data_IF_314651225889
#
_entry.id   IF_314651225889
#
_cell.length_a   1.000
_cell.length_b   1.000
_cell.length_c   1.000
_cell.angle_alpha   90.00
_cell.angle_beta   90.00
_cell.angle_gamma   90.00
#
_symmetry.space_group_name_H-M   'P 1'
#
loop_
_entity.id
_entity.type
_entity.pdbx_description
1 polymer ?
#
# COMPACT_ATOMS: atom_id res chain seq x y z
N UNK A 1 49.75 96.84 -13.33
CA UNK A 1 49.48 95.23 -12.87
C UNK A 1 50.46 94.54 -13.66
N UNK A 2 51.47 93.83 -13.24
CA UNK A 2 52.42 93.16 -14.28
C UNK A 2 51.34 92.25 -14.91
N UNK A 3 51.53 92.12 -16.51
CA UNK A 3 50.34 90.87 -17.35
C UNK A 3 51.09 89.93 -17.05
N UNK A 4 52.45 89.14 -16.72
CA UNK A 4 52.10 87.55 -16.09
C UNK A 4 51.81 87.56 -14.69
N UNK A 5 51.77 88.60 -13.84
CA UNK A 5 50.74 88.38 -12.46
C UNK A 5 49.32 88.29 -13.20
N UNK A 6 48.78 89.12 -13.48
CA UNK A 6 47.17 88.71 -14.15
C UNK A 6 47.02 88.00 -14.82
N UNK A 7 48.34 87.14 -15.80
CA UNK A 7 47.97 85.56 -16.61
C UNK A 7 47.95 84.48 -15.57
N UNK A 8 48.77 84.47 -14.70
CA UNK A 8 48.57 83.60 -13.70
C UNK A 8 47.37 83.62 -12.37
N UNK A 9 46.68 84.59 -11.69
CA UNK A 9 45.58 84.75 -11.63
C UNK A 9 44.43 84.28 -12.26
N UNK A 10 44.23 84.97 -13.22
CA UNK A 10 42.80 84.20 -14.01
C UNK A 10 42.95 83.17 -14.30
N UNK A 11 43.89 82.64 -14.73
CA UNK A 11 44.33 80.60 -14.84
C UNK A 11 44.17 80.14 -13.65
N UNK A 12 44.50 80.58 -12.34
CA UNK A 12 44.30 79.94 -11.57
C UNK A 12 42.97 79.70 -11.00
N UNK A 13 42.36 80.96 -11.27
CA UNK A 13 41.02 81.18 -10.48
C UNK A 13 40.00 80.09 -11.62
N UNK A 14 40.43 80.20 -12.76
CA UNK A 14 39.99 79.09 -13.75
C UNK A 14 39.72 77.70 -14.13
N UNK A 15 41.01 77.57 -13.54
CA UNK A 15 41.22 76.22 -12.95
C UNK A 15 40.46 75.69 -11.51
N UNK A 16 40.78 76.17 -10.65
CA UNK A 16 39.99 76.33 -9.53
C UNK A 16 38.31 75.82 -9.85
N UNK A 17 37.68 76.95 -10.66
CA UNK A 17 36.69 77.04 -10.85
C UNK A 17 36.20 75.60 -12.15
N UNK A 18 36.96 74.86 -12.92
CA UNK A 18 37.18 74.17 -13.39
C UNK A 18 37.00 73.06 -12.22
N UNK A 19 37.51 72.48 -10.90
CA UNK A 19 37.73 71.74 -10.34
C UNK A 19 36.61 71.79 -9.18
N UNK A 20 35.76 73.25 -9.20
CA UNK A 20 34.98 73.24 -8.48
C UNK A 20 33.62 72.81 -9.34
N UNK A 21 33.26 73.03 -10.85
CA UNK A 21 32.32 72.54 -11.14
C UNK A 21 32.29 70.76 -11.57
N UNK A 22 33.48 70.42 -11.42
CA UNK A 22 33.92 68.92 -12.01
C UNK A 22 33.89 68.23 -10.35
N UNK A 23 33.65 69.31 -9.46
CA UNK A 23 33.14 68.28 -8.22
C UNK A 23 31.83 68.52 -7.80
N UNK A 24 31.63 69.31 -8.02
CA UNK A 24 29.67 69.90 -8.56
C UNK A 24 29.31 69.04 -9.08
N UNK A 25 29.94 68.43 -9.85
CA UNK A 25 29.48 67.65 -11.12
C UNK A 25 29.32 66.33 -10.31
N UNK A 26 30.62 65.96 -10.04
CA UNK A 26 30.41 64.19 -9.07
C UNK A 26 29.86 64.07 -8.18
N UNK A 27 29.80 65.36 -7.41
CA UNK A 27 29.50 65.06 -6.31
C UNK A 27 27.37 65.52 -6.42
N UNK A 28 27.15 65.94 -8.00
CA UNK A 28 25.82 65.97 -8.05
C UNK A 28 25.34 64.59 -8.75
N UNK A 29 26.14 63.76 -9.83
CA UNK A 29 25.92 62.60 -10.25
C UNK A 29 26.04 61.27 -9.25
N UNK A 30 26.84 61.76 -8.22
CA UNK A 30 27.03 60.40 -7.39
C UNK A 30 25.49 59.80 -6.83
N UNK A 31 25.65 58.33 -7.18
CA UNK A 31 24.80 57.70 -6.31
C UNK A 31 25.40 56.79 -5.32
N UNK A 32 24.43 56.63 -4.19
CA UNK A 32 24.85 55.41 -3.11
C UNK A 32 24.20 54.27 -3.29
N UNK A 33 25.29 53.59 -3.38
CA UNK A 33 25.13 51.82 -3.42
C UNK A 33 24.18 51.50 -2.19
N UNK A 34 23.55 50.28 -2.56
CA UNK A 34 22.36 49.89 -1.52
C UNK A 34 22.65 48.24 -1.86
N UNK A 35 23.22 47.03 -1.54
CA UNK A 35 23.28 45.98 -1.02
C UNK A 35 21.67 45.05 -0.78
N UNK A 36 21.64 44.75 -2.22
CA UNK A 36 19.71 44.23 -1.40
C UNK A 36 20.47 42.60 -0.39
N UNK A 37 21.26 41.91 -0.74
CA UNK A 37 21.76 40.84 0.15
C UNK A 37 22.06 41.41 1.42
N UNK A 38 22.09 42.75 1.74
CA UNK A 38 22.28 43.12 3.55
C UNK A 38 21.16 43.11 4.11
N UNK A 39 19.84 42.79 3.67
CA UNK A 39 18.90 42.91 3.92
C UNK A 39 17.92 41.90 3.79
N UNK A 40 18.19 40.71 3.49
CA UNK A 40 17.78 39.40 3.53
C UNK A 40 18.58 38.46 4.59
N UNK A 41 17.52 37.59 5.14
CA UNK A 41 17.98 36.62 6.08
C UNK A 41 17.28 35.37 5.52
N UNK A 42 17.96 34.62 5.23
CA UNK A 42 17.16 33.46 4.99
C UNK A 42 17.39 31.92 6.40
N UNK A 43 15.87 31.11 6.20
CA UNK A 43 15.72 30.37 7.75
C UNK A 43 15.35 28.97 6.84
N UNK A 44 16.02 27.80 7.61
CA UNK A 44 15.77 26.52 7.31
C UNK A 44 15.00 26.14 8.41
N UNK A 45 13.73 25.11 7.77
CA UNK A 45 13.30 24.32 8.81
C UNK A 45 13.04 22.90 8.25
N UNK A 46 12.58 21.97 9.23
CA UNK A 46 12.33 20.38 8.69
C UNK A 46 13.36 19.57 9.02
N UNK A 47 13.32 18.93 8.40
CA UNK A 47 14.39 17.24 8.14
C UNK A 47 15.03 17.12 7.04
N UNK A 48 16.47 16.55 6.83
CA UNK A 48 16.89 16.32 5.90
C UNK A 48 16.27 16.06 5.07
N UNK A 49 16.83 15.95 3.79
CA UNK A 49 16.09 15.88 2.00
C UNK A 49 14.78 16.20 1.59
N UNK A 50 13.69 16.53 3.53
CA UNK A 50 12.90 17.22 3.58
C UNK A 50 12.53 18.71 4.01
N UNK A 51 14.02 19.14 3.43
CA UNK A 51 13.72 21.21 4.25
C UNK A 51 12.92 22.14 3.62
N UNK A 52 12.68 22.61 4.65
CA UNK A 52 12.55 24.23 3.35
C UNK A 52 12.88 25.15 3.87
N UNK A 53 12.99 25.98 2.77
CA UNK A 53 13.74 27.55 3.24
C UNK A 53 12.86 28.79 2.68
N UNK A 54 13.17 29.65 3.74
CA UNK A 54 12.33 30.77 3.63
C UNK A 54 13.29 32.06 3.55
N UNK A 55 13.20 33.21 2.76
CA UNK A 55 13.96 34.24 2.80
C UNK A 55 12.55 35.48 3.91
N UNK A 56 12.87 36.00 4.24
CA UNK A 56 12.43 37.58 4.62
C UNK A 56 13.34 38.78 4.42
N UNK A 57 12.66 39.74 4.19
CA UNK A 57 13.50 41.18 3.94
C UNK A 57 13.26 41.90 5.11
N UNK A 58 14.55 42.80 5.15
CA UNK A 58 14.06 43.65 6.80
C UNK A 58 13.99 45.12 6.15
N UNK A 59 12.72 45.09 5.66
CA UNK A 59 12.21 46.59 5.38
C UNK A 59 12.63 48.02 5.98
N UNK A 60 12.82 47.40 7.41
CA UNK A 60 12.68 48.46 8.89
C UNK A 60 14.29 49.06 8.83
N UNK A 61 15.04 48.28 8.31
CA UNK A 61 16.27 48.62 8.33
C UNK A 61 16.71 49.14 6.86
N UNK A 62 16.42 48.91 5.93
CA UNK A 62 16.36 48.99 4.45
C UNK A 62 16.06 49.98 4.18
N UNK A 63 14.83 50.61 4.76
CA UNK A 63 14.06 52.14 4.79
C UNK A 63 15.10 53.35 5.93
N UNK A 64 15.01 52.35 6.26
CA UNK A 64 15.98 53.68 7.28
C UNK A 64 17.42 54.09 6.85
N UNK A 65 18.12 52.53 6.08
CA UNK A 65 19.59 53.36 5.46
C UNK A 65 19.52 54.08 4.47
N UNK A 66 18.22 53.87 3.31
CA UNK A 66 17.94 54.49 2.79
C UNK A 66 17.70 55.83 3.11
N UNK A 67 17.14 56.15 4.03
CA UNK A 67 16.99 57.65 4.46
C UNK A 67 18.16 58.44 4.36
N UNK A 68 19.06 57.53 5.56
CA UNK A 68 20.53 58.22 5.50
C UNK A 68 21.88 58.31 4.67
N UNK A 69 21.66 57.20 3.45
CA UNK A 69 22.02 57.23 2.56
C UNK A 69 21.78 58.57 1.62
N UNK A 70 20.54 58.65 1.22
CA UNK A 70 20.47 59.71 0.80
C UNK A 70 19.33 60.63 1.00
N UNK A 71 19.64 62.00 1.02
CA UNK A 71 18.62 63.44 1.23
C UNK A 71 17.90 63.42 0.14
N UNK A 72 18.14 63.23 -0.82
CA UNK A 72 16.64 63.09 -1.80
C UNK A 72 15.62 62.08 -1.51
N UNK A 73 15.69 60.75 -1.56
CA UNK A 73 14.89 59.77 -0.74
C UNK A 73 14.19 60.29 0.72
N UNK A 74 14.91 60.63 1.43
CA UNK A 74 14.91 61.26 3.11
C UNK A 74 13.54 62.18 2.75
N UNK A 75 13.85 63.55 1.81
CA UNK A 75 13.17 64.38 1.60
C UNK A 75 11.82 63.96 0.98
N UNK A 76 11.84 63.19 -0.15
CA UNK A 76 10.63 61.96 -0.44
C UNK A 76 10.03 61.54 0.69
N UNK A 77 10.55 60.89 1.31
CA UNK A 77 10.24 60.16 2.50
C UNK A 77 9.50 60.60 3.59
N UNK A 78 10.17 61.49 3.97
CA UNK A 78 9.33 62.86 4.78
C UNK A 78 8.25 64.04 4.51
N UNK A 79 8.48 63.66 3.19
CA UNK A 79 7.49 64.76 2.71
C UNK A 79 5.99 64.53 2.08
N UNK A 80 5.59 63.20 3.18
CA UNK A 80 4.31 62.70 3.92
C UNK A 80 3.53 62.63 2.10
N UNK A 81 4.15 62.14 1.04
CA UNK A 81 3.46 61.47 -0.03
C UNK A 81 3.08 60.47 0.55
N UNK A 82 2.84 59.69 1.52
CA UNK A 82 1.70 58.79 2.08
C UNK A 82 0.87 59.14 3.25
N UNK A 83 1.08 59.73 3.51
CA UNK A 83 -0.21 60.64 4.76
C UNK A 83 -0.85 62.02 4.79
N UNK A 84 0.25 63.39 4.50
CA UNK A 84 -0.25 64.65 4.83
C UNK A 84 -0.69 65.25 3.48
N UNK A 85 -0.62 64.60 2.66
CA UNK A 85 -1.28 65.79 1.20
C UNK A 85 -2.12 65.36 0.53
N UNK A 86 -2.75 64.67 0.56
CA UNK A 86 -3.66 64.16 -0.14
C UNK A 86 -4.49 65.89 -0.34
N UNK A 87 -4.64 66.65 0.12
CA UNK A 87 -5.41 67.81 -0.71
C UNK A 87 -4.57 69.03 -0.84
N UNK A 88 -3.30 68.43 -1.15
CA UNK A 88 -2.33 69.77 -1.82
C UNK A 88 -2.54 69.74 -3.05
N UNK A 89 -2.41 70.37 -4.30
CA UNK A 89 -2.72 70.18 -5.77
C UNK A 89 -1.78 70.02 -6.32
N UNK A 90 -0.39 69.93 -5.77
CA UNK A 90 1.13 69.82 -6.50
C UNK A 90 1.54 68.62 -6.78
N UNK A 91 0.99 67.19 -6.04
CA UNK A 91 1.52 65.90 -5.99
C UNK A 91 0.13 65.21 -7.62
N UNK A 92 1.25 64.90 -8.17
CA UNK A 92 1.10 64.13 -9.10
C UNK A 92 0.44 62.66 -8.86
N UNK A 93 -0.42 61.97 -8.87
CA UNK A 93 -0.21 60.36 -9.10
C UNK A 93 1.29 59.83 -9.82
N UNK A 94 1.17 60.10 -10.88
CA UNK A 94 2.53 59.60 -11.14
C UNK A 94 3.81 59.60 -9.78
N UNK A 95 4.03 60.81 -9.36
CA UNK A 95 5.31 60.77 -8.53
C UNK A 95 5.05 59.61 -6.97
N UNK A 96 4.09 59.63 -7.15
CA UNK A 96 3.59 58.47 -6.21
C UNK A 96 4.41 56.88 -6.46
N UNK A 97 3.63 56.77 -7.91
CA UNK A 97 3.57 55.37 -8.45
C UNK A 97 5.43 55.41 -8.85
N UNK A 98 6.61 56.56 -9.02
CA UNK A 98 7.38 56.67 -9.37
C UNK A 98 8.11 56.47 -8.05
N UNK A 99 7.61 56.39 -6.75
CA UNK A 99 8.07 56.91 -5.51
C UNK A 99 8.17 55.45 -5.04
N UNK A 100 6.79 54.52 -5.35
CA UNK A 100 6.78 53.27 -4.88
C UNK A 100 7.89 51.98 -5.99
N UNK A 101 8.06 52.38 -7.48
CA UNK A 101 9.07 51.83 -8.17
C UNK A 101 9.97 51.46 -7.69
N UNK A 102 10.29 53.02 -7.33
CA UNK A 102 11.88 52.97 -6.53
C UNK A 102 12.72 52.19 -5.75
N UNK A 103 11.83 52.04 -4.92
CA UNK A 103 11.59 51.20 -3.82
C UNK A 103 11.10 49.73 -3.29
N UNK A 104 10.62 49.41 -4.83
CA UNK A 104 9.51 48.27 -4.73
C UNK A 104 10.89 47.19 -4.95
N UNK A 105 11.16 46.40 -4.19
CA UNK A 105 12.10 45.14 -4.01
C UNK A 105 11.36 43.83 -4.26
N UNK A 106 11.43 43.06 -5.33
CA UNK A 106 11.23 41.55 -5.21
C UNK A 106 12.55 40.66 -4.93
N UNK A 107 11.86 39.45 -4.30
CA UNK A 107 13.32 38.38 -4.11
C UNK A 107 12.32 37.18 -4.20
N UNK A 108 12.54 36.29 -4.77
CA UNK A 108 12.68 34.77 -5.26
C UNK A 108 14.29 34.07 -4.58
N UNK A 109 13.25 32.82 -3.56
CA UNK A 109 14.55 31.66 -3.62
C UNK A 109 14.55 30.51 -5.01
N UNK A 110 15.43 29.86 -5.51
CA UNK A 110 15.43 29.08 -6.74
C UNK A 110 14.60 28.11 -6.12
N UNK A 111 15.17 27.61 -4.94
CA UNK A 111 14.28 26.10 -4.48
C UNK A 111 13.79 26.71 -3.10
N UNK A 112 13.07 26.09 -2.56
CA UNK A 112 12.04 26.34 -1.12
C UNK A 112 11.95 24.83 -0.42
N UNK A 113 12.12 23.90 -1.07
CA UNK A 113 11.97 22.64 -0.27
C UNK A 113 12.35 21.16 -0.78
N UNK A 114 12.62 20.30 -0.07
CA UNK A 114 12.66 19.25 -0.48
C UNK A 114 15.08 19.22 -0.39
N UNK A 115 15.28 19.84 0.45
CA UNK A 115 16.78 20.40 0.63
C UNK A 115 17.03 19.32 1.54
N UNK A 116 18.49 19.07 1.75
CA UNK A 116 19.68 19.03 2.45
C UNK A 116 20.26 19.27 2.99
N UNK A 117 21.07 19.32 4.36
CA UNK A 117 21.93 20.04 5.04
C UNK A 117 23.07 19.94 3.96
N UNK A 118 24.03 20.97 3.52
CA UNK A 118 25.10 20.81 2.71
C UNK A 118 24.41 21.16 1.24
N UNK A 119 23.07 21.39 1.14
CA UNK A 119 22.53 21.57 0.11
C UNK A 119 22.70 23.49 -0.08
N UNK A 120 22.85 24.23 -1.66
CA UNK A 120 22.79 25.67 -1.74
C UNK A 120 21.15 26.01 -2.31
N UNK A 121 21.19 27.30 -1.59
CA UNK A 121 19.76 28.20 -2.02
C UNK A 121 20.35 29.32 -2.69
N UNK A 122 19.49 29.86 -3.85
CA UNK A 122 19.87 30.79 -4.52
C UNK A 122 18.60 32.13 -3.61
N UNK A 123 19.50 33.35 -3.51
CA UNK A 123 18.16 34.78 -3.69
C UNK A 123 18.49 35.36 -4.52
N UNK A 124 17.54 35.58 -5.53
CA UNK A 124 17.43 36.55 -6.96
C UNK A 124 16.29 37.84 -6.32
N UNK A 125 16.97 38.95 -6.79
CA UNK A 125 16.13 40.38 -6.81
C UNK A 125 16.32 40.85 -8.08
N UNK A 126 14.63 41.26 -7.91
CA UNK A 126 14.36 41.88 -8.88
C UNK A 126 14.00 44.19 -8.31
N UNK A 127 14.58 44.18 -9.27
CA UNK A 127 14.79 45.98 -8.63
C UNK A 127 14.79 47.01 -10.03
N UNK A 128 13.85 47.89 -9.86
CA UNK A 128 14.25 49.18 -10.86
C UNK A 128 15.39 50.28 -10.46
N UNK A 129 16.54 49.89 -11.42
CA UNK A 129 17.58 50.96 -11.15
C UNK A 129 17.15 52.44 -11.38
N UNK A 130 16.33 52.74 -12.40
CA UNK A 130 16.14 53.42 -13.50
C UNK A 130 15.15 54.97 -12.50
N UNK A 131 14.57 53.92 -11.91
CA UNK A 131 13.44 54.83 -10.88
C UNK A 131 14.30 55.03 -9.76
N UNK A 132 15.27 54.31 -9.19
CA UNK A 132 16.08 54.72 -7.91
C UNK A 132 16.83 55.65 -8.32
N UNK A 133 17.57 55.73 -9.43
CA UNK A 133 18.60 56.34 -9.78
C UNK A 133 17.35 58.26 -9.84
N UNK A 134 16.71 58.50 -9.76
CA UNK A 134 16.24 60.02 -9.23
C UNK A 134 16.41 60.35 -7.58
N UNK A 135 16.25 59.36 -6.62
CA UNK A 135 16.43 59.51 -5.50
C UNK A 135 18.15 59.14 -5.40
N UNK A 136 19.21 58.93 -6.46
CA UNK A 136 20.28 58.91 -6.22
C UNK A 136 20.81 57.52 -5.30
N UNK A 137 19.84 56.91 -6.03
CA UNK A 137 20.37 55.24 -5.37
C UNK A 137 20.77 54.48 -6.15
N UNK A 138 21.47 53.54 -6.21
CA UNK A 138 21.79 52.31 -7.05
C UNK A 138 21.69 51.08 -6.45
N UNK A 139 20.85 50.70 -6.82
CA UNK A 139 20.80 48.99 -6.16
C UNK A 139 21.57 47.58 -6.79
N UNK A 140 22.36 47.05 -5.92
CA UNK A 140 22.82 45.90 -6.53
C UNK A 140 22.47 44.97 -5.53
N UNK A 141 21.80 44.17 -6.27
CA UNK A 141 21.39 42.01 -6.29
C UNK A 141 22.10 40.90 -6.63
N UNK A 142 23.57 41.36 -6.14
CA UNK A 142 24.06 40.21 -6.45
C UNK A 142 23.69 38.81 -5.99
N UNK A 143 23.17 37.76 -7.05
CA UNK A 143 22.96 36.75 -6.24
C UNK A 143 23.55 35.78 -5.53
N UNK A 144 22.75 36.23 -4.24
CA UNK A 144 23.90 35.30 -2.99
C UNK A 144 22.98 34.27 -2.56
N UNK A 145 24.63 33.11 -2.62
CA UNK A 145 24.25 31.70 -1.98
C UNK A 145 24.08 31.53 -0.77
N UNK A 146 23.74 30.50 0.00
CA UNK A 146 22.98 30.13 1.02
C UNK A 146 23.61 28.51 1.01
N UNK A 147 24.51 28.25 1.95
CA UNK A 147 24.26 27.17 2.25
C UNK A 147 23.09 26.28 3.65
N UNK A 148 22.37 25.51 3.10
CA UNK A 148 21.28 24.83 3.95
C UNK A 148 21.95 24.23 5.34
N UNK A 149 21.66 24.46 6.22
CA UNK A 149 22.21 24.31 7.70
C UNK A 149 21.28 23.89 8.76
N UNK A 150 21.15 23.16 9.91
CA UNK A 150 20.56 22.78 11.07
C UNK A 150 19.70 22.08 10.79
N UNK A 151 19.11 21.31 9.57
CA UNK A 151 18.10 20.39 9.55
C UNK A 151 17.98 19.30 10.12
N UNK A 152 17.18 18.83 10.53
CA UNK A 152 16.65 17.60 11.70
C UNK A 152 17.13 16.59 11.17
N UNK A 153 17.49 15.56 11.65
CA UNK A 153 17.98 14.00 10.79
C UNK A 153 16.95 13.14 11.12
N UNK A 154 16.59 12.63 10.07
CA UNK A 154 15.74 11.63 10.08
C UNK A 154 15.79 10.54 10.40
N UNK A 155 14.77 9.20 11.22
CA UNK A 155 14.77 8.05 11.52
C UNK A 155 14.38 7.18 10.22
N UNK A 156 14.97 6.44 10.01
CA UNK A 156 14.88 5.11 9.10
C UNK A 156 13.89 4.13 10.27
N UNK A 157 12.46 3.31 9.44
CA UNK A 157 11.88 2.47 10.42
C UNK A 157 11.06 1.47 9.33
N UNK A 158 10.89 0.52 9.76
CA UNK A 158 9.95 -0.72 8.79
C UNK A 158 8.55 -0.56 9.56
N UNK A 159 8.30 0.57 8.40
CA UNK A 159 6.26 0.83 8.48
C UNK A 159 5.53 -0.80 8.82
N UNK A 160 6.29 -2.03 8.49
CA UNK A 160 5.42 -3.29 8.62
C UNK A 160 5.73 -3.83 9.95
N UNK A 161 6.73 -3.37 11.09
CA UNK A 161 7.01 -3.81 12.49
C UNK A 161 6.17 -3.73 12.91
N UNK A 162 5.61 -5.04 14.10
CA UNK A 162 4.54 -5.40 14.63
C UNK A 162 2.77 -5.78 14.15
N UNK A 163 3.00 -6.00 12.61
CA UNK A 163 2.23 -6.43 11.45
C UNK A 163 1.68 -7.32 10.93
N UNK A 164 1.29 -8.05 11.16
CA UNK A 164 1.28 -9.65 10.48
C UNK A 164 -0.46 -9.41 9.95
N UNK A 165 -0.30 -10.81 8.97
CA UNK A 165 -2.01 -11.07 8.40
C UNK A 165 -3.02 -11.89 9.08
N UNK A 166 -3.88 -12.09 9.73
CA UNK A 166 -4.86 -12.42 9.96
C UNK A 166 -5.71 -13.12 8.64
N UNK A 167 -5.46 -14.91 8.17
CA UNK A 167 -6.33 -15.50 7.42
C UNK A 167 -7.80 -15.81 8.04
N UNK A 168 -8.68 -15.88 7.30
CA UNK A 168 -9.54 -16.78 8.32
C UNK A 168 -10.52 -17.39 6.89
N UNK A 169 -11.16 -19.12 6.98
CA UNK A 169 -12.06 -18.95 6.54
C UNK A 169 -11.38 -20.72 5.43
N UNK A 170 -12.05 -20.96 5.10
CA UNK A 170 -11.94 -22.33 4.11
C UNK A 170 -11.19 -21.96 2.58
N UNK A 171 -9.84 -22.75 2.63
CA UNK A 171 -9.08 -22.50 0.81
C UNK A 171 -10.35 -22.96 -0.16
N UNK A 172 -10.56 -22.44 -1.12
CA UNK A 172 -10.68 -21.24 -1.69
C UNK A 172 -10.88 -19.53 -1.22
N UNK A 173 -12.32 -20.12 -0.61
CA UNK A 173 -12.45 -19.02 0.13
C UNK A 173 -12.16 -18.21 1.51
N UNK A 174 -10.89 -18.17 1.55
CA UNK A 174 -10.75 -17.28 2.56
C UNK A 174 -10.25 -15.77 2.51
N UNK A 175 -10.42 -15.12 3.76
CA UNK A 175 -10.23 -13.47 4.03
C UNK A 175 -9.22 -13.34 4.47
N UNK A 176 -8.77 -12.46 4.57
CA UNK A 176 -7.38 -11.59 4.84
C UNK A 176 -7.40 -10.75 5.76
N UNK A 177 -7.05 -9.96 6.64
CA UNK A 177 -7.37 -9.00 7.57
C UNK A 177 -5.78 -8.70 8.23
N UNK A 178 -5.76 -7.08 7.86
CA UNK A 178 -4.36 -6.69 8.62
C UNK A 178 -4.35 -6.85 9.79
N UNK A 179 -4.01 -7.26 10.73
CA UNK A 179 -3.83 -6.65 12.34
C UNK A 179 -2.47 -6.05 12.83
N UNK A 180 -2.34 -4.69 13.27
CA UNK A 180 -1.47 -4.36 13.90
C UNK A 180 -1.01 -4.20 15.42
N UNK A 181 -0.55 -4.76 16.10
CA UNK A 181 -0.48 -4.92 17.50
C UNK A 181 0.54 -3.88 18.16
N UNK A 182 1.33 -3.00 17.25
CA UNK A 182 2.10 -1.83 17.96
C UNK A 182 1.25 -0.82 18.87
N UNK A 183 2.12 -0.44 20.11
CA UNK A 183 1.48 0.69 21.10
C UNK A 183 2.30 2.26 20.48
N UNK A 184 3.51 1.88 19.64
CA UNK A 184 4.03 3.23 19.83
C UNK A 184 2.89 3.66 18.99
N UNK A 185 3.17 5.52 19.03
CA UNK A 185 2.22 6.58 18.10
C UNK A 185 2.85 6.33 16.85
N UNK A 186 4.03 6.13 16.61
CA UNK A 186 4.33 6.58 15.28
C UNK A 186 3.51 5.69 14.13
N UNK A 187 3.61 4.33 14.72
CA UNK A 187 3.07 2.53 13.84
C UNK A 187 1.77 3.16 14.44
N UNK A 188 0.98 3.50 15.40
CA UNK A 188 -0.66 3.19 15.47
C UNK A 188 -1.55 4.23 14.39
N UNK A 189 -0.05 5.08 13.47
CA UNK A 189 -0.93 5.93 12.65
C UNK A 189 -0.52 5.61 11.25
N UNK A 190 0.01 4.50 11.47
CA UNK A 190 0.16 3.57 9.77
C UNK A 190 -1.26 2.90 9.50
N UNK A 191 -1.62 3.20 8.81
CA UNK A 191 -2.60 2.38 8.03
C UNK A 191 -2.19 1.76 6.89
N UNK A 192 -2.92 0.73 6.19
CA UNK A 192 -2.74 -0.55 5.70
C UNK A 192 -4.01 -0.76 4.35
N UNK A 193 -3.41 -0.85 3.37
CA UNK A 193 -4.34 -1.92 2.40
C UNK A 193 -3.82 -2.95 1.84
N UNK A 194 -4.66 -4.11 1.37
CA UNK A 194 -4.51 -5.22 1.03
C UNK A 194 -4.63 -5.47 -0.43
N UNK A 195 -4.17 -5.91 -1.42
CA UNK A 195 -3.98 -6.33 -2.78
C UNK A 195 -5.21 -6.79 -3.38
N UNK A 196 -5.83 -8.00 -2.13
CA UNK A 196 -6.87 -8.58 -1.71
C UNK A 196 -7.22 -8.81 -0.25
N UNK A 197 -8.80 -8.60 0.03
CA UNK A 197 -9.35 -9.54 1.12
C UNK A 197 -10.19 -10.20 1.16
N UNK A 198 -10.43 -11.40 0.05
CA UNK A 198 -11.75 -11.86 0.00
C UNK A 198 -10.95 -12.62 -1.24
N UNK A 199 -11.97 -14.39 -1.44
CA UNK A 199 -11.22 -15.13 -2.31
C UNK A 199 -9.84 -15.96 -2.39
N UNK A 200 -8.75 -15.70 -1.26
CA UNK A 200 -7.47 -16.50 -1.27
C UNK A 200 -7.71 -17.43 -0.92
N UNK A 201 -6.84 -18.45 -1.91
CA UNK A 201 -6.43 -20.00 -1.30
C UNK A 201 -4.96 -19.90 -0.89
N UNK A 202 -4.74 -21.07 -0.45
CA UNK A 202 -3.64 -21.78 -0.28
C UNK A 202 -2.81 -21.39 -1.10
N UNK A 203 -1.87 -20.78 -0.69
CA UNK A 203 -0.40 -20.23 -1.72
C UNK A 203 -0.33 -19.36 -2.66
N UNK A 204 -1.51 -18.63 -2.62
CA UNK A 204 -1.63 -16.97 -2.75
C UNK A 204 -0.94 -16.34 -1.66
N UNK A 205 -0.05 -15.26 -2.28
CA UNK A 205 0.48 -13.81 -1.85
C UNK A 205 -0.18 -12.75 -1.37
N UNK A 206 -0.69 -11.85 -0.67
CA UNK A 206 -1.17 -10.69 -0.46
C UNK A 206 -0.38 -9.66 -0.08
N UNK A 207 0.16 -8.81 -0.97
CA UNK A 207 0.99 -7.55 -0.76
C UNK A 207 0.16 -7.06 0.21
N UNK A 208 0.76 -6.17 1.23
CA UNK A 208 -0.12 -5.46 2.42
C UNK A 208 0.72 -4.22 1.69
N UNK A 209 0.46 -2.82 1.66
CA UNK A 209 0.78 -1.65 1.01
C UNK A 209 0.27 -0.64 2.54
N UNK A 210 1.27 0.51 2.61
CA UNK A 210 0.93 1.82 3.55
C UNK A 210 0.24 2.63 3.12
N UNK A 211 -0.90 2.89 3.28
CA UNK A 211 -2.28 3.85 2.70
C UNK A 211 -1.27 5.10 2.39
N UNK A 212 -1.00 5.67 3.93
CA UNK A 212 -0.72 6.88 4.12
C UNK A 212 0.46 7.53 2.99
N UNK A 213 0.01 8.94 2.91
CA UNK A 213 1.64 9.77 1.86
C UNK A 213 2.28 9.71 3.19
N UNK A 214 3.78 9.08 2.81
CA UNK A 214 4.95 9.25 3.80
C UNK A 214 5.26 10.30 4.04
N UNK A 215 5.06 10.97 3.44
CA UNK A 215 6.16 12.81 3.53
C UNK A 215 5.48 12.77 5.09
N UNK A 216 3.89 12.92 5.36
CA UNK A 216 2.76 13.27 6.97
C UNK A 216 4.24 12.26 7.60
N UNK A 217 4.66 11.22 7.87
CA UNK A 217 5.74 10.95 8.57
C UNK A 217 6.68 11.19 9.21
N UNK A 218 7.33 12.29 7.93
CA UNK A 218 8.24 12.74 7.77
C UNK A 218 8.67 14.17 9.07
N UNK A 219 7.28 14.94 8.63
CA UNK A 219 6.82 16.03 9.12
C UNK A 219 6.73 15.84 10.48
N UNK A 220 5.24 14.94 10.94
CA UNK A 220 4.89 15.02 11.82
C UNK A 220 5.74 13.59 13.14
N UNK A 221 6.86 13.28 12.41
CA UNK A 221 7.32 12.05 13.10
C UNK A 221 9.20 12.08 13.32
N UNK A 222 9.10 13.03 11.92
CA UNK A 222 10.95 12.44 11.30
C UNK A 222 11.38 11.28 10.89
N UNK A 223 10.25 10.13 10.74
CA UNK A 223 10.45 9.26 10.32
C UNK A 223 9.99 9.13 8.66
N UNK A 224 11.23 8.00 8.26
CA UNK A 224 11.16 7.70 6.47
C UNK A 224 11.05 6.20 6.83
N UNK A 225 10.45 5.67 6.04
CA UNK A 225 9.87 4.06 5.87
C UNK A 225 11.48 3.86 5.13
N UNK A 226 11.48 2.50 5.21
CA UNK A 226 12.41 1.47 4.55
C UNK A 226 11.88 0.88 3.29
N UNK A 227 9.99 0.78 3.28
CA UNK A 227 9.79 0.25 2.64
C UNK A 227 7.74 0.81 2.62
N UNK A 228 6.90 0.72 1.52
CA UNK A 228 5.73 0.83 1.23
C UNK A 228 4.71 -0.16 1.29
N UNK A 229 5.49 -1.32 0.89
CA UNK A 229 5.04 -2.62 0.75
C UNK A 229 5.85 -3.79 1.22
N UNK A 230 4.82 -4.93 2.17
CA UNK A 230 5.20 -6.13 2.21
C UNK A 230 4.14 -7.32 1.93
N UNK A 231 4.58 -8.49 1.56
CA UNK A 231 4.08 -9.60 0.45
C UNK A 231 3.76 -10.55 2.46
N UNK A 232 2.79 -11.16 2.54
CA UNK A 232 2.01 -12.05 2.93
C UNK A 232 1.99 -13.49 2.61
N UNK A 233 2.22 -14.44 2.75
CA UNK A 233 1.68 -15.76 2.26
C UNK A 233 0.38 -16.24 3.06
N UNK A 234 -0.57 -16.62 2.28
CA UNK A 234 -1.69 -17.59 3.04
C UNK A 234 -1.05 -18.60 2.90
N UNK A 235 -0.54 -19.37 3.64
CA UNK A 235 0.13 -20.69 4.27
C UNK A 235 -0.43 -22.10 4.63
N UNK A 236 -1.70 -21.72 5.60
CA UNK A 236 -2.31 -22.79 6.48
C UNK A 236 -3.55 -21.95 6.54
N UNK A 237 -4.64 -22.79 6.09
CA UNK A 237 -5.85 -22.33 6.46
C UNK A 237 -6.31 -23.68 6.53
N UNK A 238 -8.03 -23.95 6.84
CA UNK A 238 -8.94 -25.04 6.40
C UNK A 238 -8.79 -25.31 4.98
N UNK A 239 -9.06 -26.36 4.82
CA UNK A 239 -9.32 -26.75 3.23
C UNK A 239 -10.25 -28.33 2.94
N UNK A 240 -11.05 -28.14 2.07
CA UNK A 240 -11.55 -30.23 1.89
C UNK A 240 -10.48 -30.84 1.23
N UNK A 241 -10.06 -31.60 1.33
CA UNK A 241 -8.89 -32.56 0.42
C UNK A 241 -9.60 -32.80 -0.85
N UNK A 242 -8.78 -32.74 -1.82
CA UNK A 242 -8.71 -32.86 -2.92
C UNK A 242 -8.52 -33.55 -4.05
N UNK A 243 -7.75 -34.51 -3.31
CA UNK A 243 -6.86 -35.72 -3.37
C UNK A 243 -6.66 -36.59 -2.95
N UNK A 244 -6.59 -38.09 -3.22
CA UNK A 244 -6.63 -39.54 -2.44
C UNK A 244 -5.58 -39.40 -1.58
N UNK A 245 -4.61 -38.75 -2.40
CA UNK A 245 -3.35 -39.24 -1.65
C UNK A 245 -3.14 -37.93 -0.41
N UNK A 246 -3.55 -37.14 -0.54
CA UNK A 246 -3.91 -36.87 0.99
C UNK A 246 -4.52 -36.88 1.81
N UNK A 247 -5.48 -37.84 1.66
CA UNK A 247 -6.03 -38.88 2.66
C UNK A 247 -5.30 -39.40 4.03
N UNK A 248 -5.23 -39.08 4.72
CA UNK A 248 -4.13 -39.31 6.07
C UNK A 248 -5.08 -40.64 6.21
N UNK A 249 -3.67 -41.46 7.45
CA UNK A 249 -3.99 -43.28 7.12
C UNK A 249 -5.24 -43.21 8.08
N UNK A 250 -4.76 -42.80 9.29
CA UNK A 250 -5.96 -42.84 10.85
C UNK A 250 -7.30 -42.58 10.11
N UNK A 251 -7.52 -41.92 9.34
CA UNK A 251 -9.04 -41.13 8.48
C UNK A 251 -9.11 -42.35 7.65
N UNK A 252 -8.50 -42.43 6.19
CA UNK A 252 -9.14 -43.62 5.27
C UNK A 252 -9.26 -44.86 6.38
N UNK A 253 -9.14 -45.33 7.38
CA UNK A 253 -8.94 -46.30 8.44
C UNK A 253 -10.15 -46.29 9.31
N UNK A 254 -10.54 -45.00 9.56
CA UNK A 254 -11.87 -45.00 10.19
C UNK A 254 -12.88 -44.85 9.44
N UNK A 255 -12.65 -44.55 8.20
CA UNK A 255 -14.17 -44.73 7.41
C UNK A 255 -13.84 -46.39 6.83
N UNK A 256 -12.97 -46.79 6.35
CA UNK A 256 -12.65 -48.27 6.02
C UNK A 256 -13.74 -49.24 7.38
N UNK A 257 -13.06 -48.90 8.87
CA UNK A 257 -13.88 -49.52 10.05
C UNK A 257 -15.31 -49.44 9.62
N UNK A 258 -15.45 -47.81 9.76
CA UNK A 258 -16.83 -47.62 9.80
C UNK A 258 -17.96 -48.45 8.54
N UNK A 259 -17.17 -48.67 7.37
CA UNK A 259 -18.04 -49.36 6.26
C UNK A 259 -18.06 -50.56 6.43
N UNK A 260 -17.25 -51.16 7.24
CA UNK A 260 -17.02 -52.98 7.71
C UNK A 260 -18.42 -52.88 8.62
N UNK A 261 -18.11 -51.90 9.76
CA UNK A 261 -19.56 -51.85 10.41
C UNK A 261 -20.80 -52.12 10.00
N UNK A 262 -21.18 -51.44 9.34
CA UNK A 262 -22.50 -51.16 8.03
C UNK A 262 -22.84 -51.97 7.40
N UNK A 263 -21.76 -52.88 6.94
CA UNK A 263 -21.84 -54.08 6.01
C UNK A 263 -22.22 -55.30 6.95
N UNK A 264 -21.56 -55.21 7.94
CA UNK A 264 -21.87 -56.13 8.90
C UNK A 264 -23.34 -56.08 9.95
N UNK A 265 -23.46 -54.93 10.05
CA UNK A 265 -25.10 -54.59 10.38
C UNK A 265 -25.99 -54.74 10.04
N UNK A 266 -25.84 -54.47 8.49
CA UNK A 266 -26.83 -55.45 7.37
C UNK A 266 -26.88 -56.88 7.02
N UNK A 267 -25.80 -57.29 7.39
CA UNK A 267 -26.22 -58.75 7.25
C UNK A 267 -26.52 -59.02 8.41
N UNK A 268 -26.17 -58.67 9.71
CA UNK A 268 -26.55 -59.15 10.97
C UNK A 268 -27.97 -58.91 10.82
N UNK A 269 -28.73 -57.88 10.38
CA UNK A 269 -30.36 -57.58 10.10
C UNK A 269 -30.56 -58.61 9.44
N UNK A 270 -30.49 -58.81 8.71
CA UNK A 270 -30.66 -59.67 7.40
C UNK A 270 -30.27 -61.71 7.27
N UNK A 271 -29.46 -61.74 8.78
CA UNK A 271 -29.09 -62.77 9.02
C UNK A 271 -30.13 -64.07 8.54
N UNK A 272 -31.31 -63.82 8.48
CA UNK A 272 -32.50 -64.97 8.27
C UNK A 272 -32.70 -65.57 6.73
N UNK A 273 -32.05 -64.54 6.02
CA UNK A 273 -32.50 -64.57 4.44
C UNK A 273 -31.00 -64.89 3.94
N UNK A 274 -29.86 -63.90 4.17
CA UNK A 274 -28.44 -63.72 3.64
C UNK A 274 -27.57 -63.87 4.00
N UNK A 275 -26.94 -64.09 3.89
CA UNK A 275 -25.02 -63.69 4.80
C UNK A 275 -23.88 -63.52 3.47
N UNK A 276 -22.93 -62.87 4.19
CA UNK A 276 -21.72 -62.89 3.34
C UNK A 276 -20.77 -63.08 3.77
N UNK A 277 -19.32 -63.79 3.34
CA UNK A 277 -18.66 -64.26 3.79
C UNK A 277 -16.91 -64.00 2.84
N UNK A 278 -16.22 -63.53 3.28
CA UNK A 278 -14.83 -63.04 2.19
C UNK A 278 -14.97 -61.65 1.69
N UNK A 279 -15.12 -61.12 2.91
CA UNK A 279 -15.14 -59.15 3.02
C UNK A 279 -13.72 -59.12 2.78
N UNK A 280 -13.84 -58.24 1.69
CA UNK A 280 -12.00 -57.50 1.25
C UNK A 280 -12.75 -56.31 0.74
N UNK A 281 -11.43 -55.23 1.35
CA UNK A 281 -11.25 -54.29 0.27
C UNK A 281 -10.94 -53.39 -1.10
N UNK A 282 -11.41 -53.02 -1.59
CA UNK A 282 -11.46 -53.11 -3.41
C UNK A 282 -10.45 -52.21 -3.87
N UNK A 283 -11.02 -50.75 -2.72
CA UNK A 283 -10.80 -49.86 -3.36
C UNK A 283 -11.98 -48.28 -2.63
N UNK A 284 -11.54 -47.31 -3.57
CA UNK A 284 -11.98 -45.68 -3.44
C UNK A 284 -12.45 -45.16 -4.80
N UNK A 285 -13.82 -45.10 -4.67
CA UNK A 285 -13.83 -44.05 -5.69
C UNK A 285 -14.15 -42.26 -4.58
N UNK A 286 -13.15 -41.25 -5.37
CA UNK A 286 -12.86 -39.96 -4.63
C UNK A 286 -13.54 -39.00 -5.36
N UNK A 287 -14.40 -38.03 -5.16
CA UNK A 287 -15.04 -37.51 -5.81
C UNK A 287 -15.25 -36.08 -4.85
N UNK A 288 -14.28 -34.80 -5.92
CA UNK A 288 -14.35 -34.01 -5.51
C UNK A 288 -14.46 -32.37 -6.60
N UNK A 289 -14.82 -31.31 -6.01
CA UNK A 289 -16.02 -30.20 -6.59
C UNK A 289 -15.23 -29.39 -7.78
N UNK A 290 -15.70 -29.60 -9.16
CA UNK A 290 -14.86 -29.17 -10.70
C UNK A 290 -14.86 -26.89 -10.02
N UNK A 291 -16.04 -26.77 -9.24
CA UNK A 291 -16.30 -25.36 -9.07
C UNK A 291 -15.84 -24.90 -6.95
N UNK A 292 -14.91 -24.78 -7.21
CA UNK A 292 -14.04 -24.51 -5.95
C UNK A 292 -14.80 -23.56 -4.85
N UNK A 293 -16.05 -22.85 -5.86
CA UNK A 293 -16.53 -21.58 -5.31
C UNK A 293 -17.92 -21.73 -4.91
N UNK A 294 -18.47 -22.85 -5.78
CA UNK A 294 -19.96 -22.92 -5.87
C UNK A 294 -20.81 -23.96 -4.62
N UNK A 295 -21.93 -23.30 -4.16
CA UNK A 295 -22.73 -24.32 -3.33
C UNK A 295 -22.73 -25.78 -3.50
N UNK A 296 -21.77 -27.11 -3.22
CA UNK A 296 -22.26 -28.67 -3.72
C UNK A 296 -23.13 -28.98 -2.58
N UNK A 297 -24.56 -29.18 -3.16
CA UNK A 297 -25.35 -30.23 -2.20
C UNK A 297 -24.73 -31.10 -1.28
N UNK A 298 -23.99 -32.13 -2.38
CA UNK A 298 -23.02 -33.50 -2.43
C UNK A 298 -21.81 -33.90 -1.57
N UNK A 299 -21.52 -32.88 -1.17
CA UNK A 299 -20.06 -31.88 -0.63
C UNK A 299 -19.17 -31.50 -1.42
N UNK A 300 -18.35 -31.13 -0.49
CA UNK A 300 -16.89 -30.53 -1.48
C UNK A 300 -16.35 -31.79 -1.82
N UNK A 301 -15.85 -32.52 -1.20
CA UNK A 301 -15.41 -34.30 -1.83
C UNK A 301 -16.66 -35.37 -1.25
N UNK A 302 -16.22 -36.18 -1.93
CA UNK A 302 -17.30 -37.38 -2.02
C UNK A 302 -15.85 -38.80 -1.50
N UNK A 303 -16.06 -39.29 -0.97
CA UNK A 303 -15.55 -40.62 -1.11
C UNK A 303 -16.03 -42.28 -0.73
N UNK A 304 -16.21 -42.79 -1.60
CA UNK A 304 -16.65 -44.17 -1.67
C UNK A 304 -16.02 -45.63 -1.23
N UNK A 305 -15.64 -45.64 -0.06
CA UNK A 305 -15.14 -46.80 0.26
C UNK A 305 -15.59 -48.29 -0.03
N UNK A 306 -15.49 -49.18 -0.51
CA UNK A 306 -15.86 -50.03 -1.71
C UNK A 306 -15.24 -51.82 -1.03
N UNK A 307 -15.95 -52.62 0.01
CA UNK A 307 -15.38 -53.74 -0.29
C UNK A 307 -16.47 -54.64 -1.21
N UNK A 308 -16.28 -55.77 -1.74
CA UNK A 308 -16.54 -57.06 -2.22
C UNK A 308 -16.82 -58.13 -1.07
N UNK A 309 -17.72 -58.52 -0.90
CA UNK A 309 -18.46 -59.95 -0.79
C UNK A 309 -19.01 -60.97 -0.93
N UNK A 310 -19.10 -62.48 -0.85
CA UNK A 310 -19.45 -63.48 -1.62
C UNK A 310 -21.07 -63.63 -0.57
N UNK A 311 -21.69 -63.21 -1.31
CA UNK A 311 -23.56 -63.21 -0.81
C UNK A 311 -24.05 -64.06 -1.00
N UNK A 312 -24.92 -65.02 -0.29
CA UNK A 312 -25.49 -66.40 -0.63
C UNK A 312 -26.66 -66.05 0.09
N UNK A 313 -27.56 -66.66 -0.86
CA UNK A 313 -28.96 -66.85 0.44
C UNK A 313 -29.00 -67.82 1.35
N UNK A 314 -29.76 -68.04 2.52
CA UNK A 314 -29.65 -69.19 3.21
C UNK A 314 -30.07 -70.47 2.69
N UNK A 315 -29.97 -71.62 2.96
CA UNK A 315 -30.12 -73.14 2.33
C UNK A 315 -31.36 -73.26 2.44
N UNK A 316 -32.29 -73.19 3.18
CA UNK A 316 -33.54 -73.72 3.80
C UNK A 316 -34.24 -73.35 2.15
N UNK A 317 -33.96 -71.91 1.95
CA UNK A 317 -35.21 -71.46 0.32
C UNK A 317 -33.83 -70.74 -0.58
N UNK A 318 -33.31 -71.06 -0.95
CA UNK A 318 -31.99 -71.03 -1.68
C UNK A 318 -32.25 -70.46 -2.74
N UNK A 319 -32.71 -69.12 -2.76
CA UNK A 319 -33.37 -68.02 -3.79
C UNK A 319 -32.07 -67.47 -5.04
N UNK A 320 -31.17 -67.48 -4.97
CA UNK A 320 -29.60 -67.12 -5.58
C UNK A 320 -28.59 -68.13 -4.56
N UNK A 321 -27.85 -68.56 -6.15
CA UNK A 321 -26.64 -68.92 -5.58
C UNK A 321 -25.52 -67.69 -5.24
N UNK A 322 -24.38 -68.40 -4.59
CA UNK A 322 -22.93 -67.06 -4.23
C UNK A 322 -22.60 -66.54 -5.33
N UNK A 323 -22.73 -65.00 -4.89
CA UNK A 323 -22.65 -64.27 -6.04
C UNK A 323 -21.83 -62.91 -5.26
N UNK A 324 -20.40 -62.74 -5.66
CA UNK A 324 -19.95 -61.32 -5.40
C UNK A 324 -20.42 -60.43 -5.72
N UNK A 325 -21.07 -59.48 -4.53
CA UNK A 325 -21.32 -58.41 -4.38
C UNK A 325 -20.29 -57.09 -3.92
N UNK A 326 -20.52 -55.88 -4.02
CA UNK A 326 -19.80 -54.59 -4.01
C UNK A 326 -20.81 -53.89 -3.39
N UNK A 327 -19.86 -53.19 -2.03
CA UNK A 327 -20.72 -52.85 -1.02
C UNK A 327 -20.07 -51.13 -1.01
N UNK A 328 -20.30 -50.21 -1.85
CA UNK A 328 -19.58 -49.02 -1.82
C UNK A 328 -20.70 -48.21 -0.55
N UNK A 329 -19.57 -47.73 0.43
CA UNK A 329 -20.29 -46.46 1.64
C UNK A 329 -19.84 -45.12 1.48
N UNK A 330 -20.44 -44.53 1.18
CA UNK A 330 -20.29 -42.63 0.92
C UNK A 330 -19.87 -42.28 2.15
N UNK A 331 -18.60 -41.41 2.23
CA UNK A 331 -18.53 -40.04 3.26
C UNK A 331 -18.36 -39.08 2.62
N UNK A 332 -18.46 -37.85 3.33
CA UNK A 332 -18.47 -36.82 2.26
C UNK A 332 -17.41 -36.14 3.49
N UNK A 333 -17.11 -34.44 2.54
CA UNK A 333 -16.82 -33.11 3.44
C UNK A 333 -15.42 -33.71 4.30
N UNK A 334 -14.67 -34.70 3.34
CA UNK A 334 -13.26 -34.50 4.14
C UNK A 334 -12.09 -33.22 4.40
N UNK A 335 -12.51 -32.65 5.56
CA UNK A 335 -11.61 -31.42 5.83
C UNK A 335 -10.62 -31.75 6.32
N UNK A 336 -9.20 -31.10 5.72
CA UNK A 336 -7.71 -30.61 6.34
C UNK A 336 -7.66 -29.20 7.40
N UNK A 337 -7.73 -29.35 8.12
CA UNK A 337 -7.40 -28.22 9.00
C UNK A 337 -6.28 -27.40 9.07
N UNK A 338 -6.19 -26.40 9.26
CA UNK A 338 -4.66 -25.82 9.13
C UNK A 338 -3.58 -26.03 10.47
N UNK A 339 -3.87 -26.53 11.53
CA UNK A 339 -2.99 -27.46 12.13
C UNK A 339 -2.50 -28.66 11.69
N UNK A 340 -2.82 -28.98 10.25
CA UNK A 340 -2.67 -30.34 10.21
C UNK A 340 -3.55 -31.65 10.14
N UNK A 341 -4.59 -31.20 11.18
CA UNK A 341 -5.87 -32.61 11.26
C UNK A 341 -6.52 -33.37 10.34
N UNK A 342 -7.16 -34.15 10.56
CA UNK A 342 -8.42 -34.23 9.82
C UNK A 342 -9.80 -34.98 10.11
N UNK A 343 -10.88 -34.61 9.64
CA UNK A 343 -11.91 -34.85 10.03
C UNK A 343 -12.91 -35.32 9.21
N UNK A 344 -14.00 -36.13 9.20
CA UNK A 344 -14.98 -36.66 8.50
C UNK A 344 -15.81 -37.27 9.18
N UNK A 345 -17.24 -36.98 8.73
CA UNK A 345 -18.33 -37.26 9.74
C UNK A 345 -18.80 -39.07 9.07
N UNK A 346 -18.56 -40.11 9.85
CA UNK A 346 -18.87 -41.57 9.86
C UNK A 346 -20.36 -42.06 10.29
N UNK A 347 -21.35 -40.71 10.89
CA UNK A 347 -22.25 -40.92 10.94
C UNK A 347 -23.64 -41.02 9.79
N UNK A 348 -24.57 -41.34 10.07
CA UNK A 348 -25.61 -41.60 8.84
C UNK A 348 -24.93 -42.26 7.45
N UNK A 349 -24.32 -42.98 7.76
CA UNK A 349 -23.78 -43.81 6.37
C UNK A 349 -24.75 -45.07 5.80
N UNK A 350 -24.57 -45.35 4.84
CA UNK A 350 -25.34 -46.47 4.38
C UNK A 350 -24.84 -47.12 3.15
N UNK A 351 -25.28 -48.51 2.92
CA UNK A 351 -24.48 -49.42 1.64
C UNK A 351 -25.08 -48.80 0.36
N UNK A 352 -24.70 -47.97 -0.54
CA UNK A 352 -25.29 -47.28 -1.71
C UNK A 352 -25.85 -48.40 -2.86
N UNK A 353 -26.84 -48.31 -3.69
CA UNK A 353 -27.12 -48.98 -4.60
C UNK A 353 -27.75 -50.37 -3.99
N UNK A 354 -28.92 -50.74 -4.70
CA UNK A 354 -29.39 -52.40 -4.92
C UNK A 354 -28.87 -53.61 -6.40
N UNK A 355 -28.88 -54.85 -5.63
CA UNK A 355 -28.68 -55.26 -6.87
C UNK A 355 -29.84 -55.81 -7.09
N UNK A 356 -29.79 -56.60 -8.80
CA UNK A 356 -31.22 -57.96 -8.70
C UNK A 356 -31.58 -59.15 -7.92
N UNK A 357 -30.13 -59.23 -7.45
CA UNK A 357 -30.27 -60.61 -6.14
C UNK A 357 -31.77 -60.12 -5.16
N UNK A 358 -32.76 -61.04 -5.42
CA UNK A 358 -33.97 -61.56 -4.64
C UNK A 358 -33.80 -62.40 -3.59
N UNK A 359 -34.41 -62.17 -2.47
CA UNK A 359 -34.76 -63.11 -1.96
C UNK A 359 -36.68 -62.43 -1.05
N UNK A 360 -37.33 -63.27 -1.92
CA UNK A 360 -38.63 -62.76 -1.52
C UNK A 360 -39.22 -61.31 -2.50
N UNK A 361 -39.14 -60.11 -1.96
CA UNK A 361 -39.49 -58.97 -2.35
C UNK A 361 -38.27 -58.04 -2.36
N UNK A 362 -37.21 -58.14 -1.63
CA UNK A 362 -35.94 -57.25 -1.22
C UNK A 362 -34.56 -57.89 -2.02
N UNK A 363 -34.50 -56.76 -2.61
CA UNK A 363 -32.44 -56.70 -3.50
C UNK A 363 -31.74 -56.64 -1.87
N UNK A 364 -30.97 -57.60 -2.19
CA UNK A 364 -29.31 -57.20 -1.11
C UNK A 364 -29.06 -55.92 -2.34
N UNK A 365 -28.49 -55.03 -0.99
CA UNK A 365 -28.14 -53.74 -0.80
C UNK A 365 -26.38 -54.27 -1.65
N UNK A 366 -25.68 -53.09 -2.37
CA UNK A 366 -24.35 -53.00 -3.51
C UNK A 366 -25.01 -53.59 -4.35
N UNK A 367 -23.83 -53.90 -5.12
CA UNK A 367 -23.53 -54.43 -6.84
C UNK A 367 -23.36 -55.17 -7.18
N UNK A 368 -23.66 -56.12 -8.30
CA UNK A 368 -23.08 -57.16 -9.20
C UNK A 368 -21.84 -56.95 -9.45
N UNK A 369 -22.23 -55.62 -10.67
CA UNK A 369 -21.60 -55.28 -11.37
C UNK A 369 -20.93 -53.99 -11.36
N UNK A 370 -19.34 -53.53 -11.79
CA UNK A 370 -18.84 -52.84 -11.30
C UNK A 370 -19.01 -51.50 -12.66
N UNK A 371 -19.08 -51.76 -13.16
CA UNK A 371 -19.48 -50.61 -14.81
C UNK A 371 -21.18 -50.23 -14.25
N UNK A 372 -21.77 -51.00 -13.56
CA UNK A 372 -22.98 -50.49 -12.88
C UNK A 372 -23.02 -49.47 -12.20
N UNK A 373 -22.20 -49.90 -10.88
CA UNK A 373 -21.59 -48.96 -9.71
C UNK A 373 -20.73 -47.86 -10.06
N UNK A 374 -19.89 -48.20 -11.54
CA UNK A 374 -19.82 -46.97 -11.57
C UNK A 374 -20.12 -45.70 -12.59
N UNK A 375 -20.76 -46.61 -13.40
CA UNK A 375 -22.00 -45.35 -13.94
C UNK A 375 -22.86 -44.71 -12.84
N UNK A 376 -23.62 -45.06 -11.94
CA UNK A 376 -24.78 -44.53 -10.79
C UNK A 376 -23.72 -43.82 -9.86
N UNK A 377 -22.43 -44.13 -9.31
CA UNK A 377 -21.95 -43.27 -8.07
C UNK A 377 -21.17 -42.27 -8.96
N UNK A 378 -20.52 -42.45 -9.51
CA UNK A 378 -19.46 -41.68 -10.69
C UNK A 378 -19.70 -41.14 -11.83
N UNK A 379 -20.16 -41.47 -12.46
CA UNK A 379 -20.87 -41.15 -14.63
C UNK A 379 -21.96 -40.10 -14.26
N UNK A 380 -23.05 -40.50 -13.22
CA UNK A 380 -24.08 -39.18 -12.99
C UNK A 380 -23.24 -38.60 -12.33
N UNK A 381 -22.25 -38.13 -11.61
CA UNK A 381 -22.09 -36.94 -11.03
C UNK A 381 -20.68 -36.07 -11.95
N UNK A 382 -20.55 -36.79 -12.71
CA UNK A 382 -19.25 -35.83 -13.67
C UNK A 382 -19.68 -34.13 -14.24
N UNK A 383 -20.58 -34.34 -14.21
CA UNK A 383 -21.23 -32.73 -14.54
C UNK A 383 -20.49 -31.35 -13.18
N UNK A 384 -20.62 -32.29 -11.96
CA UNK A 384 -19.65 -31.16 -10.84
C UNK A 384 -18.47 -31.42 -10.49
N UNK A 385 -18.14 -33.26 -10.63
CA UNK A 385 -17.14 -33.61 -9.94
C UNK A 385 -16.03 -34.30 -11.12
N UNK A 386 -14.36 -34.23 -10.74
CA UNK A 386 -13.20 -34.50 -11.12
C UNK A 386 -13.44 -35.91 -9.66
N UNK A 387 -12.66 -36.96 -10.69
CA UNK A 387 -12.55 -38.66 -10.11
C UNK A 387 -11.06 -38.84 -10.16
N UNK A 388 -10.98 -39.48 -8.93
CA UNK A 388 -10.06 -40.22 -8.41
C UNK A 388 -10.03 -41.66 -8.29
N UNK A 389 -9.72 -42.84 -8.77
CA UNK A 389 -10.51 -44.14 -8.79
C UNK A 389 -9.25 -45.12 -8.74
N UNK A 390 -10.01 -46.10 -8.25
CA UNK A 390 -9.05 -47.62 -8.14
C UNK A 390 -8.62 -47.81 -8.69
N UNK A 391 -7.64 -48.60 -9.47
CA UNK A 391 -7.61 -49.07 -10.59
C UNK A 391 -8.52 -50.78 -10.81
N UNK A 392 -9.05 -50.74 -11.92
CA UNK A 392 -9.82 -51.94 -11.80
C UNK A 392 -11.29 -52.22 -11.24
N UNK A 393 -11.56 -50.88 -11.15
CA UNK A 393 -13.29 -50.58 -9.92
C UNK A 393 -13.90 -49.75 -11.80
N UNK A 394 -13.13 -49.04 -12.51
CA UNK A 394 -14.04 -48.93 -13.53
C UNK A 394 -15.27 -49.87 -14.73
#
# INVERSE_FOLDING_TARGET
MNKKLLFGIIGGACALLIIIIVSLVLVANHKTKINLSDYIKVSYDGYDAYGTASAEFDYDKYLDDLMKASSSFKKAYNSDITCKKLYDSDITWSSIDDYYDAVDIDYDLDKTSGLSNGDTVTVNFEYDNDAAAQYKIEYVGESKEYTVEGLKETKKIDPFEGVTVEFSGTSPNVYAKVVNNSKDEVYENIYYDLSKSYDIKIGDTITVTVSNDPEYFVEAYGCVFTSTTKDFKCTAVDQYVSKTADIKEDTLNAMKKQTEDVINAYFAGENKYIGVSDLKFEGTYFLYTKDENGWNWDGNNQIYIIYSGKVKSVEDKKAFDETTVYFPVRFKDIMQYADGTQNVDLNNTSISGETNLEYHYRNVYGYTNKGDMYKELVESQKADYTEEITDGLK
#
